data_IF_267637994605
#
_entry.id   IF_267637994605
#
_cell.length_a   1.000
_cell.length_b   1.000
_cell.length_c   1.000
_cell.angle_alpha   90.00
_cell.angle_beta   90.00
_cell.angle_gamma   90.00
#
_symmetry.space_group_name_H-M   'P 1'
#
loop_
_entity.id
_entity.type
_entity.pdbx_description
1 polymer ?
#
# COMPACT_ATOMS: atom_id res chain seq x y z
N UNK A 1 -16.31 9.03 -15.20
CA UNK A 1 -15.95 8.42 -13.82
C UNK A 1 -15.46 6.97 -13.88
N UNK A 2 -15.73 6.71 -15.01
CA UNK A 2 -15.44 4.88 -14.68
C UNK A 2 -13.33 4.44 -14.97
N UNK A 3 -12.35 6.05 -15.19
CA UNK A 3 -11.60 5.63 -14.93
C UNK A 3 -11.10 5.98 -13.58
N UNK A 4 -11.92 6.48 -12.41
CA UNK A 4 -11.52 7.24 -11.36
C UNK A 4 -11.50 5.60 -10.70
N UNK A 5 -11.79 4.77 -10.90
CA UNK A 5 -11.50 3.16 -10.55
C UNK A 5 -10.02 2.95 -10.10
N UNK A 6 -9.15 3.33 -11.29
CA UNK A 6 -7.45 2.89 -11.56
C UNK A 6 -7.35 3.93 -10.44
N UNK A 7 -7.82 5.02 -10.42
CA UNK A 7 -7.25 6.44 -9.96
C UNK A 7 -7.48 6.60 -7.97
N UNK A 8 -8.51 5.77 -7.73
CA UNK A 8 -9.06 5.43 -6.35
C UNK A 8 -8.07 4.59 -5.95
N UNK A 9 -7.55 2.85 -6.51
CA UNK A 9 -6.38 1.79 -5.99
C UNK A 9 -5.11 2.60 -6.04
N UNK A 10 -4.52 3.54 -6.63
CA UNK A 10 -3.37 3.79 -7.03
C UNK A 10 -3.05 5.07 -5.66
N UNK A 11 -4.48 5.97 -5.22
CA UNK A 11 -4.98 6.54 -4.16
C UNK A 11 -4.79 5.66 -2.92
N UNK A 12 -5.20 4.50 -2.86
CA UNK A 12 -5.25 3.78 -2.19
C UNK A 12 -3.84 3.55 -1.37
N UNK A 13 -2.92 3.12 -2.57
CA UNK A 13 -1.97 2.54 -2.22
C UNK A 13 -0.27 3.86 -1.65
N UNK A 14 -0.86 4.74 -2.32
CA UNK A 14 0.17 5.83 -2.16
C UNK A 14 -0.31 6.48 -0.24
N UNK A 15 -1.63 6.49 0.13
CA UNK A 15 -1.48 6.55 1.55
C UNK A 15 -1.28 5.13 2.41
N UNK A 16 -1.45 4.08 1.73
CA UNK A 16 -1.03 2.99 2.17
C UNK A 16 0.32 2.84 2.54
N UNK A 17 1.13 3.33 1.93
CA UNK A 17 2.42 3.52 1.60
C UNK A 17 3.45 4.61 2.78
N UNK A 18 2.39 5.99 2.71
CA UNK A 18 2.57 6.74 3.67
C UNK A 18 2.24 6.67 5.30
N UNK A 19 1.35 5.62 5.47
CA UNK A 19 1.29 4.93 6.52
C UNK A 19 2.62 3.88 7.03
N UNK A 20 2.96 3.49 6.13
CA UNK A 20 3.95 2.53 6.35
C UNK A 20 5.13 3.79 6.66
N UNK A 21 5.50 4.66 6.12
CA UNK A 21 6.46 5.09 6.65
C UNK A 21 6.49 5.71 8.00
N UNK A 22 5.44 5.96 8.45
CA UNK A 22 5.31 6.27 9.90
C UNK A 22 5.05 5.68 10.98
N UNK A 23 4.93 4.61 10.48
CA UNK A 23 4.32 3.88 11.27
C UNK A 23 5.57 2.69 12.63
N UNK A 24 6.73 2.52 11.61
CA UNK A 24 7.90 1.88 11.96
C UNK A 24 7.85 0.45 11.86
N UNK A 25 6.58 -0.21 11.57
CA UNK A 25 6.79 -1.20 11.45
C UNK A 25 7.58 -2.41 10.32
N UNK A 26 8.23 -3.16 10.36
CA UNK A 26 8.73 -3.78 9.21
C UNK A 26 7.26 -4.03 8.51
N UNK A 27 8.19 -4.49 6.87
CA UNK A 27 7.14 -4.71 6.04
C UNK A 27 6.13 -6.30 6.22
N UNK A 28 6.95 -7.09 6.85
CA UNK A 28 6.12 -8.49 7.34
C UNK A 28 4.87 -7.88 8.25
N UNK A 29 5.55 -7.11 9.44
CA UNK A 29 4.38 -6.72 9.94
C UNK A 29 3.06 -5.45 9.77
N UNK A 30 3.65 -4.67 8.75
CA UNK A 30 2.71 -3.76 8.34
C UNK A 30 1.73 -4.69 7.28
N UNK A 31 2.02 -5.61 6.50
CA UNK A 31 1.54 -6.56 5.63
C UNK A 31 0.68 -7.41 6.40
N UNK A 32 0.89 -8.17 7.47
CA UNK A 32 -0.24 -8.43 8.45
C UNK A 32 -1.36 -7.44 8.84
N UNK A 33 -0.56 -6.52 9.57
CA UNK A 33 -1.66 -5.97 9.85
C UNK A 33 -2.92 -4.82 9.08
N UNK A 34 -2.29 -4.56 7.74
CA UNK A 34 -2.97 -4.21 6.60
C UNK A 34 -4.21 -5.40 5.93
N UNK A 35 -3.42 -6.97 5.90
CA UNK A 35 -4.01 -7.84 5.41
C UNK A 35 -3.50 -7.63 4.01
N UNK A 36 -2.22 -7.42 3.48
CA UNK A 36 -2.03 -7.01 2.33
C UNK A 36 -0.59 -8.25 2.17
N UNK A 37 -0.46 -8.74 0.96
CA UNK A 37 0.57 -9.55 0.53
C UNK A 37 1.80 -8.72 0.97
N UNK A 38 2.99 -9.61 1.33
CA UNK A 38 4.24 -8.27 1.02
C UNK A 38 5.10 -8.36 0.10
N UNK A 39 4.49 -9.48 -1.09
CA UNK A 39 4.93 -9.28 -2.21
C UNK A 39 4.09 -8.12 -2.99
N UNK A 40 3.13 -8.35 -2.89
CA UNK A 40 2.02 -7.07 -3.73
C UNK A 40 2.71 -5.69 -3.16
N UNK A 41 2.90 -5.80 -2.00
CA UNK A 41 3.34 -4.75 -1.28
C UNK A 41 4.59 -3.98 -1.88
N UNK A 42 5.79 -4.75 -1.70
CA UNK A 42 6.97 -4.39 -2.54
C UNK A 42 6.44 -3.85 -3.98
N UNK A 43 5.60 -4.83 -4.58
CA UNK A 43 5.78 -4.25 -6.26
C UNK A 43 5.32 -3.15 -5.97
N UNK A 44 4.44 -2.92 -5.38
CA UNK A 44 4.09 -1.18 -4.95
C UNK A 44 4.66 -0.20 -4.72
N UNK A 45 5.86 -0.45 -3.74
CA UNK A 45 6.75 0.15 -3.61
C UNK A 45 7.93 0.77 -4.63
N UNK A 46 7.91 -0.19 -5.27
CA UNK A 46 8.82 0.42 -6.54
C UNK A 46 8.35 0.73 -7.43
N UNK A 47 7.54 1.14 -7.71
CA UNK A 47 6.37 2.03 -8.27
C UNK A 47 6.25 3.19 -8.23
#
# INVERSE_FOLDING_TARGET
MAHAVGSVRHLEWVQRLERYAQSQLTVNEFCEWEGVSPATFCNWRKK
#
